data_IF_514497188581
#
_entry.id   IF_514497188581
#
_cell.length_a   1.000
_cell.length_b   1.000
_cell.length_c   1.000
_cell.angle_alpha   90.00
_cell.angle_beta   90.00
_cell.angle_gamma   90.00
#
_symmetry.space_group_name_H-M   'P 1'
#
loop_
_entity.id
_entity.type
_entity.pdbx_description
1 polymer ?
#
# COMPACT_ATOMS: atom_id res chain seq x y z
N UNK A 1 9.29 25.81 10.05
CA UNK A 1 8.53 24.98 10.61
C UNK A 1 8.70 24.37 11.86
N UNK A 2 7.69 24.02 12.91
CA UNK A 2 8.05 22.67 13.78
C UNK A 2 7.27 21.59 14.40
N UNK A 3 8.27 20.76 13.77
CA UNK A 3 7.84 19.51 14.12
C UNK A 3 7.95 18.69 15.46
N UNK A 4 6.98 17.93 16.03
CA UNK A 4 7.73 17.09 17.16
C UNK A 4 7.39 15.99 17.16
N UNK A 5 8.87 15.54 17.53
CA UNK A 5 8.91 13.88 17.09
C UNK A 5 8.23 13.29 18.34
N UNK A 6 7.59 11.61 18.18
CA UNK A 6 7.13 11.37 18.94
C UNK A 6 8.06 9.61 19.01
N UNK A 7 7.51 8.95 20.16
CA UNK A 7 8.56 7.83 20.21
C UNK A 7 7.80 6.48 19.37
N UNK A 8 7.72 5.71 19.12
CA UNK A 8 7.62 4.43 18.19
C UNK A 8 5.80 4.09 18.91
N UNK A 9 5.31 4.14 18.11
CA UNK A 9 3.36 3.76 18.55
C UNK A 9 3.34 2.65 19.17
N UNK A 10 4.32 1.44 18.37
CA UNK A 10 3.86 0.26 18.58
C UNK A 10 5.32 -0.45 19.31
N UNK A 11 5.83 -0.13 20.64
CA UNK A 11 7.20 0.33 21.01
C UNK A 11 7.73 -1.83 21.93
N UNK A 12 6.52 -2.36 21.91
CA UNK A 12 6.60 -4.08 22.23
C UNK A 12 6.01 -4.80 21.29
N UNK A 13 6.39 -4.83 19.47
CA UNK A 13 6.49 -5.09 18.01
C UNK A 13 7.90 -4.97 17.95
N UNK A 14 8.66 -6.34 17.88
CA UNK A 14 9.82 -6.06 17.43
C UNK A 14 10.25 -5.73 16.16
N UNK A 15 9.31 -6.15 15.12
CA UNK A 15 9.30 -5.28 13.62
C UNK A 15 7.81 -5.04 13.57
N UNK A 16 7.72 -3.89 12.64
CA UNK A 16 6.66 -2.99 12.21
C UNK A 16 6.99 -1.89 11.18
N UNK A 17 6.58 -1.92 10.07
CA UNK A 17 6.73 -0.82 9.07
C UNK A 17 4.89 -0.24 8.47
N UNK A 18 5.22 0.50 7.69
CA UNK A 18 4.17 1.13 7.41
C UNK A 18 3.16 1.51 8.04
N UNK A 19 2.56 2.69 7.51
CA UNK A 19 1.54 3.16 8.34
C UNK A 19 0.47 4.30 7.57
N UNK A 20 -0.19 4.70 7.01
CA UNK A 20 -1.49 4.98 7.28
C UNK A 20 -2.67 5.57 8.19
N UNK A 21 -2.86 6.42 7.44
CA UNK A 21 -4.15 7.17 9.19
C UNK A 21 -5.86 7.18 8.08
N UNK A 22 -6.66 7.10 8.41
CA UNK A 22 -7.96 7.35 8.48
C UNK A 22 -8.55 8.17 9.15
N UNK A 23 -8.59 9.55 9.04
CA UNK A 23 -9.30 10.38 10.14
C UNK A 23 -10.76 10.17 9.67
N UNK A 24 -11.52 9.28 10.34
CA UNK A 24 -12.98 9.08 9.88
C UNK A 24 -13.71 9.84 10.51
N UNK A 25 -13.51 9.90 12.02
CA UNK A 25 -14.50 11.44 12.67
C UNK A 25 -13.53 11.93 13.74
N UNK A 26 -14.35 13.06 14.53
CA UNK A 26 -13.86 13.33 15.82
C UNK A 26 -12.81 12.65 16.41
N UNK A 27 -13.90 11.47 16.91
CA UNK A 27 -13.64 10.59 17.78
C UNK A 27 -13.17 9.17 17.58
N UNK A 28 -13.32 8.87 16.47
CA UNK A 28 -12.75 7.60 16.20
C UNK A 28 -12.00 7.76 14.65
N UNK A 29 -10.32 7.41 15.17
CA UNK A 29 -9.31 7.37 13.53
C UNK A 29 -8.79 5.64 13.75
N UNK A 30 -8.89 5.59 12.40
CA UNK A 30 -8.19 4.22 12.27
C UNK A 30 -6.41 4.27 11.56
N UNK A 31 -5.46 3.50 11.91
CA UNK A 31 -4.16 3.41 11.90
C UNK A 31 -4.08 1.95 10.89
N UNK A 32 -4.08 1.79 9.88
CA UNK A 32 -3.54 0.56 9.10
C UNK A 32 -1.83 0.70 8.84
N UNK A 33 -1.30 -0.30 9.29
CA UNK A 33 -0.21 -0.53 9.30
C UNK A 33 0.17 -2.04 9.45
N UNK A 34 1.49 -1.90 9.31
CA UNK A 34 2.18 -3.64 9.33
C UNK A 34 2.47 -4.12 7.77
N UNK A 35 2.75 -4.74 7.63
CA UNK A 35 3.62 -6.13 6.66
C UNK A 35 3.83 -7.65 7.78
N UNK A 36 4.33 -7.64 8.80
CA UNK A 36 4.81 -8.43 9.59
C UNK A 36 3.87 -9.66 9.63
N UNK A 37 4.18 -10.52 9.27
CA UNK A 37 3.27 -11.66 9.31
C UNK A 37 2.12 -11.72 8.35
N UNK A 38 2.29 -11.30 7.06
CA UNK A 38 1.67 -11.68 5.88
C UNK A 38 0.26 -10.93 6.12
N UNK A 39 0.18 -9.70 7.08
CA UNK A 39 -1.21 -9.24 7.65
C UNK A 39 -0.99 -7.73 7.34
N UNK A 40 -1.54 -6.77 6.98
CA UNK A 40 -1.63 -5.57 7.13
C UNK A 40 -3.03 -5.32 8.63
N UNK A 41 -2.80 -4.86 9.03
CA UNK A 41 -3.29 -4.77 10.54
C UNK A 41 -3.84 -3.39 11.13
N UNK A 42 -4.74 -3.35 12.02
CA UNK A 42 -5.63 -2.34 12.14
C UNK A 42 -5.16 -1.74 13.53
N UNK A 43 -5.35 -0.69 14.27
CA UNK A 43 -5.50 0.32 14.96
C UNK A 43 -5.87 1.34 15.22
N UNK A 44 -7.05 1.38 16.52
CA UNK A 44 -7.92 2.28 16.53
C UNK A 44 -6.85 3.76 17.55
N UNK A 45 -7.31 4.80 17.41
CA UNK A 45 -6.66 5.89 18.28
C UNK A 45 -8.24 6.94 18.49
N UNK A 46 -7.84 7.64 19.37
CA UNK A 46 -9.04 8.96 19.99
C UNK A 46 -7.86 10.28 20.04
N UNK A 47 -7.25 10.15 19.97
CA UNK A 47 -5.91 11.41 20.05
C UNK A 47 -4.77 11.24 18.99
N UNK A 48 -4.67 10.84 18.05
CA UNK A 48 -3.49 10.11 17.26
C UNK A 48 -2.05 10.23 17.82
N UNK A 49 -2.02 9.38 19.31
CA UNK A 49 -0.81 9.44 20.01
C UNK A 49 -0.88 8.21 20.62
N UNK A 50 -2.14 7.64 21.20
CA UNK A 50 -1.92 6.24 21.65
C UNK A 50 -3.11 5.45 21.22
N UNK A 51 -2.62 4.00 20.69
CA UNK A 51 -3.08 3.29 19.30
C UNK A 51 -3.39 2.40 20.25
N UNK A 52 -5.09 1.47 20.21
CA UNK A 52 -5.47 0.25 20.55
C UNK A 52 -5.35 -0.91 19.46
N UNK A 53 -4.50 -1.80 19.40
CA UNK A 53 -4.31 -2.61 18.46
C UNK A 53 -5.61 -3.39 18.52
N UNK A 54 -6.42 -3.41 17.46
CA UNK A 54 -7.26 -4.79 17.46
C UNK A 54 -6.53 -5.72 16.60
N UNK A 55 -6.01 -6.89 17.30
CA UNK A 55 -5.35 -8.22 16.94
C UNK A 55 -6.06 -9.24 15.86
N UNK A 56 -6.61 -8.21 15.24
CA UNK A 56 -6.95 -8.95 13.96
C UNK A 56 -6.33 -7.92 12.35
N UNK A 57 -5.95 -8.93 11.72
CA UNK A 57 -5.96 -8.90 9.98
C UNK A 57 -6.85 -8.14 9.87
N UNK A 58 -6.17 -6.73 9.18
CA UNK A 58 -7.16 -6.48 8.39
C UNK A 58 -7.35 -6.86 6.78
N UNK A 59 -5.95 -7.06 6.19
CA UNK A 59 -5.99 -7.58 5.10
C UNK A 59 -4.81 -8.53 5.01
N UNK A 60 -5.55 -9.66 4.62
CA UNK A 60 -4.37 -11.05 5.07
C UNK A 60 -3.96 -11.03 3.03
N UNK A 61 -2.81 -11.89 3.02
CA UNK A 61 -2.24 -12.10 1.47
C UNK A 61 -3.33 -13.15 0.83
N UNK A 62 -3.32 -13.65 -0.42
CA UNK A 62 -4.13 -14.65 -0.77
C UNK A 62 -3.69 -15.13 -1.54
N UNK A 63 -3.66 -16.55 -1.44
CA UNK A 63 -2.28 -17.78 -2.16
C UNK A 63 -2.96 -17.95 -3.38
N UNK A 64 -2.02 -17.76 -4.46
CA UNK A 64 -2.93 -17.57 -5.78
C UNK A 64 -2.77 -16.38 -6.46
N UNK A 65 -3.02 -15.10 -5.91
CA UNK A 65 -2.92 -13.73 -6.04
C UNK A 65 -2.15 -13.18 -6.45
N UNK A 66 -2.32 -12.08 -7.06
CA UNK A 66 -1.50 -10.96 -6.95
C UNK A 66 -0.72 -10.37 -5.72
N UNK A 67 -1.51 -10.50 -4.81
CA UNK A 67 -0.93 -10.54 -3.12
C UNK A 67 -0.80 -11.55 -2.42
N UNK A 68 -0.40 -12.37 -2.40
CA UNK A 68 0.06 -13.93 -1.61
C UNK A 68 1.33 -13.89 -1.17
N UNK A 69 2.24 -12.56 -1.34
CA UNK A 69 3.54 -12.96 -0.38
C UNK A 69 3.84 -11.87 0.72
N UNK A 70 2.91 -10.62 0.33
CA UNK A 70 3.11 -9.44 0.96
C UNK A 70 1.51 -8.26 0.75
N UNK A 71 0.74 -8.15 1.90
CA UNK A 71 -0.13 -6.78 1.58
C UNK A 71 1.01 -5.80 2.74
N UNK A 72 0.67 -4.52 2.24
CA UNK A 72 1.15 -2.95 3.18
C UNK A 72 0.22 -2.08 2.64
N UNK A 73 -0.42 -1.04 3.91
CA UNK A 73 -1.18 -0.41 3.48
C UNK A 73 -0.47 0.63 2.16
N UNK A 74 -0.88 1.14 1.67
CA UNK A 74 -0.77 2.33 0.98
C UNK A 74 -1.09 3.93 1.26
N UNK A 75 -1.67 4.90 0.50
CA UNK A 75 -1.71 6.18 0.92
C UNK A 75 -3.53 5.91 2.16
N UNK A 76 -3.95 7.40 2.13
CA UNK A 76 -4.99 7.20 3.29
C UNK A 76 -6.31 7.08 2.49
N UNK A 77 -6.78 6.02 3.13
CA UNK A 77 -8.34 5.86 2.29
C UNK A 77 -8.87 7.22 1.99
N UNK A 78 -9.63 7.07 0.95
CA UNK A 78 -10.28 8.09 0.06
C UNK A 78 -11.95 7.79 0.51
N UNK A 79 -12.54 8.74 0.57
CA UNK A 79 -14.13 8.89 0.35
C UNK A 79 -14.40 9.09 -0.82
N UNK A 80 -15.34 7.98 -1.08
CA UNK A 80 -16.11 8.03 -2.23
C UNK A 80 -17.60 9.02 -2.57
N UNK A 81 -18.51 9.29 -3.53
CA UNK A 81 -18.81 9.90 -3.39
C UNK A 81 -20.37 8.94 -3.25
N UNK A 82 -20.24 7.61 -3.37
CA UNK A 82 -21.62 6.91 -2.42
C UNK A 82 -21.23 6.71 -1.04
N UNK A 83 -20.17 7.54 -0.61
CA UNK A 83 -20.01 7.57 0.75
C UNK A 83 -19.19 6.61 1.46
N UNK A 84 -19.00 5.35 0.83
CA UNK A 84 -17.72 4.34 1.07
C UNK A 84 -16.39 4.89 1.14
N UNK A 85 -15.41 4.20 1.37
CA UNK A 85 -13.88 4.48 1.04
C UNK A 85 -13.54 3.32 0.52
N UNK A 86 -12.34 4.56 -0.81
CA UNK A 86 -11.28 3.32 -1.43
C UNK A 86 -10.06 3.37 -0.65
N UNK A 87 -9.85 2.16 -0.35
CA UNK A 87 -8.40 2.12 0.06
C UNK A 87 -7.07 1.54 -0.66
N UNK A 88 -6.40 1.86 -1.41
CA UNK A 88 -5.32 1.20 -1.86
C UNK A 88 -3.79 0.51 -1.32
N UNK A 89 -3.91 -0.61 -1.27
CA UNK A 89 -2.72 -1.04 -0.40
C UNK A 89 -1.60 -1.52 -1.33
N UNK A 90 -0.48 -1.64 -1.26
CA UNK A 90 0.32 -2.10 -1.84
C UNK A 90 0.31 -3.76 -1.72
N UNK A 91 0.95 -4.53 -2.52
CA UNK A 91 1.01 -6.25 -1.91
C UNK A 91 2.31 -6.70 -3.22
N UNK A 92 2.43 -7.82 -2.64
CA UNK A 92 3.50 -8.89 -3.82
C UNK A 92 3.06 -10.34 -3.93
N UNK A 93 3.91 -10.72 -4.85
CA UNK A 93 3.97 -12.08 -5.35
C UNK A 93 5.06 -12.43 -5.46
N UNK A 94 5.50 -13.81 -5.34
CA UNK A 94 6.62 -14.61 -5.50
C UNK A 94 6.82 -14.70 -7.31
N UNK A 95 8.01 -14.32 -7.81
CA UNK A 95 8.59 -14.62 -8.72
C UNK A 95 9.76 -15.40 -8.75
N UNK A 96 9.79 -16.21 -10.04
CA UNK A 96 11.04 -17.35 -9.85
C UNK A 96 12.48 -16.82 -9.59
N UNK A 97 13.18 -16.79 -8.60
CA UNK A 97 14.82 -16.84 -8.68
C UNK A 97 15.31 -15.81 -9.74
N UNK A 98 15.68 -14.91 -10.20
CA UNK A 98 16.73 -14.52 -10.74
C UNK A 98 18.26 -14.49 -10.87
N UNK A 99 18.75 -15.63 -11.76
CA UNK A 99 20.14 -16.04 -11.53
C UNK A 99 20.94 -14.77 -11.56
N UNK A 100 20.97 -13.78 -12.53
CA UNK A 100 21.83 -12.94 -12.61
C UNK A 100 21.57 -11.16 -12.57
N UNK A 101 20.91 -10.70 -11.80
CA UNK A 101 21.05 -9.17 -11.40
C UNK A 101 21.36 -8.51 -10.57
N UNK A 102 22.09 -7.62 -10.86
CA UNK A 102 22.55 -6.58 -9.80
C UNK A 102 22.35 -6.73 -8.26
N UNK A 103 21.13 -6.47 -8.22
CA UNK A 103 20.34 -6.91 -6.99
C UNK A 103 20.35 -8.57 -6.79
N UNK A 104 20.84 -8.86 -5.74
CA UNK A 104 21.00 -10.47 -5.27
C UNK A 104 19.81 -10.81 -4.95
N UNK A 105 19.10 -11.43 -4.67
CA UNK A 105 18.41 -12.46 -4.16
C UNK A 105 17.02 -11.56 -3.77
N UNK A 106 16.59 -10.98 -5.20
CA UNK A 106 14.97 -10.09 -5.53
C UNK A 106 14.31 -11.17 -6.13
N UNK A 107 13.11 -11.73 -5.76
CA UNK A 107 12.26 -12.33 -6.18
C UNK A 107 10.62 -12.51 -5.64
N UNK A 108 10.43 -10.45 -5.79
CA UNK A 108 8.76 -10.23 -5.43
C UNK A 108 8.44 -9.38 -6.22
N UNK A 109 7.48 -9.23 -7.24
CA UNK A 109 6.80 -8.35 -7.68
C UNK A 109 5.96 -7.62 -6.71
N UNK A 110 5.82 -6.40 -6.71
CA UNK A 110 5.19 -5.70 -5.87
C UNK A 110 4.04 -5.09 -6.82
N UNK A 111 3.12 -4.73 -6.39
CA UNK A 111 1.53 -4.68 -7.19
C UNK A 111 1.10 -4.07 -6.46
N UNK A 112 0.10 -3.01 -6.83
CA UNK A 112 -0.96 -2.23 -6.48
C UNK A 112 -2.66 -3.03 -6.44
N UNK A 113 -3.60 -3.37 -5.16
CA UNK A 113 -4.44 -3.75 -4.95
C UNK A 113 -5.34 -2.57 -4.40
N UNK A 114 -6.77 -2.63 -4.54
CA UNK A 114 -7.99 -1.88 -3.98
C UNK A 114 -8.92 -2.94 -2.54
N UNK A 115 -9.27 -1.99 -2.04
CA UNK A 115 -10.34 -2.44 -1.76
C UNK A 115 -12.05 -1.14 -1.09
N UNK A 116 -12.49 -1.69 -1.01
CA UNK A 116 -13.84 -0.56 -0.76
C UNK A 116 -14.33 -1.13 0.54
N UNK A 117 -14.08 0.17 1.81
CA UNK A 117 -14.23 -0.39 2.61
C UNK A 117 -15.96 0.68 3.07
N UNK A 118 -16.82 0.00 4.13
CA UNK A 118 -17.80 0.55 4.44
C UNK A 118 -17.39 1.93 5.09
N UNK A 119 -18.64 2.94 4.35
CA UNK A 119 -18.31 4.19 5.03
C UNK A 119 -18.65 4.61 6.36
N UNK A 120 -19.52 3.66 6.93
CA UNK A 120 -20.09 3.93 8.05
C UNK A 120 -19.04 3.37 9.24
N UNK A 121 -18.56 1.86 9.00
CA UNK A 121 -17.90 0.76 9.58
C UNK A 121 -16.47 0.61 8.90
N UNK A 122 -15.71 1.50 9.00
CA UNK A 122 -14.53 1.55 8.07
C UNK A 122 -13.59 0.04 8.59
N UNK A 123 -13.94 -0.80 9.43
CA UNK A 123 -13.48 -1.97 9.78
C UNK A 123 -13.64 -3.20 8.93
N UNK A 124 -14.91 -2.68 7.78
CA UNK A 124 -15.48 -3.43 7.02
C UNK A 124 -15.16 -3.60 5.96
N UNK A 125 -14.76 -4.74 5.37
CA UNK A 125 -14.01 -4.45 3.74
C UNK A 125 -15.40 -5.43 2.93
N UNK A 126 -16.50 -4.30 1.90
CA UNK A 126 -16.91 -4.42 1.03
C UNK A 126 -17.13 -5.33 -0.12
N UNK A 127 -15.80 -4.95 -0.74
CA UNK A 127 -14.89 -5.41 -2.25
C UNK A 127 -13.54 -4.73 -2.36
N UNK A 128 -12.90 -6.26 -2.23
CA UNK A 128 -11.24 -6.15 -2.89
C UNK A 128 -10.86 -6.81 -4.03
N UNK A 129 -10.47 -6.11 -4.71
CA UNK A 129 -9.88 -6.53 -6.08
C UNK A 129 -9.29 -8.07 -6.30
N UNK A 130 -9.47 -8.12 -7.30
CA UNK A 130 -9.05 -10.02 -7.65
C UNK A 130 -7.84 -9.37 -9.03
N UNK A 131 -7.59 -8.53 -9.17
CA UNK A 131 -6.38 -8.03 -10.38
C UNK A 131 -5.83 -7.30 -9.68
N UNK A 132 -4.38 -6.47 -9.85
CA UNK A 132 -4.05 -5.33 -9.20
C UNK A 132 -4.17 -4.34 -10.14
N UNK A 133 -4.57 -3.18 -9.66
CA UNK A 133 -4.77 -2.12 -10.44
C UNK A 133 -3.62 -1.42 -11.44
N UNK A 134 -2.56 -1.50 -10.82
CA UNK A 134 -1.13 -1.47 -11.47
C UNK A 134 -0.24 -2.34 -10.82
N UNK A 135 0.89 -2.92 -12.04
CA UNK A 135 1.85 -3.84 -11.67
C UNK A 135 3.23 -3.23 -12.70
N UNK A 136 4.12 -3.68 -12.83
CA UNK A 136 5.44 -3.05 -13.34
C UNK A 136 5.28 -3.67 -14.63
N UNK A 137 5.38 -2.40 -15.46
CA UNK A 137 5.10 -2.44 -16.94
C UNK A 137 6.08 -2.11 -18.01
N UNK A 138 6.22 -0.66 -17.31
CA UNK A 138 7.43 0.04 -18.19
C UNK A 138 8.57 -0.07 -17.69
N UNK A 139 10.07 0.52 -18.36
CA UNK A 139 10.92 -0.13 -18.17
C UNK A 139 11.66 0.73 -16.68
N UNK A 140 11.34 1.84 -16.30
CA UNK A 140 11.90 2.01 -15.08
C UNK A 140 10.91 1.83 -13.90
N UNK A 141 9.90 0.79 -14.22
CA UNK A 141 8.68 -0.06 -13.11
C UNK A 141 9.66 -1.50 -12.86
N UNK A 142 10.22 -1.76 -14.14
CA UNK A 142 10.56 -3.31 -13.94
C UNK A 142 11.99 -3.27 -13.83
N UNK A 143 12.99 -2.19 -14.11
CA UNK A 143 14.16 -2.52 -13.91
C UNK A 143 15.18 -3.78 -14.14
N UNK A 144 14.78 -5.09 -14.31
CA UNK A 144 15.08 -5.99 -14.69
C UNK A 144 16.36 -6.35 -16.20
N UNK A 145 16.48 -7.40 -16.48
CA UNK A 145 17.54 -7.70 -17.06
C UNK A 145 17.16 -7.71 -18.46
N UNK A 146 15.52 -7.67 -18.37
CA UNK A 146 14.69 -7.17 -20.16
C UNK A 146 14.57 -5.79 -19.94
N UNK A 147 15.21 -4.78 -18.61
CA UNK A 147 15.07 -3.31 -19.20
C UNK A 147 15.86 -2.63 -19.52
N UNK A 148 16.03 -2.05 -20.50
CA UNK A 148 16.81 -0.98 -21.81
C UNK A 148 17.92 0.09 -20.91
N UNK A 149 17.12 0.86 -20.49
CA UNK A 149 17.78 1.80 -19.54
C UNK A 149 17.70 1.54 -17.92
N UNK A 150 17.03 1.06 -17.52
CA UNK A 150 16.30 1.16 -15.84
C UNK A 150 17.04 -0.22 -15.35
N UNK A 151 17.44 -1.18 -16.15
CA UNK A 151 18.53 -2.65 -15.29
C UNK A 151 19.51 -2.27 -14.53
N UNK A 152 19.88 -0.93 -14.70
CA UNK A 152 21.21 -0.65 -14.30
C UNK A 152 21.04 0.69 -13.10
N UNK A 153 19.89 1.46 -12.64
CA UNK A 153 19.78 1.91 -12.41
C UNK A 153 18.33 2.13 -11.28
N UNK A 154 17.49 0.74 -11.20
CA UNK A 154 16.87 0.50 -10.37
C UNK A 154 17.20 0.22 -9.27
N UNK A 155 16.77 0.55 -8.18
CA UNK A 155 17.68 -0.21 -7.27
C UNK A 155 16.92 -1.46 -6.54
N UNK A 156 15.64 -1.74 -6.76
CA UNK A 156 14.95 -2.93 -7.14
C UNK A 156 13.75 -3.34 -8.08
N UNK A 157 14.11 -4.20 -8.68
CA UNK A 157 13.55 -4.95 -10.35
C UNK A 157 11.75 -5.23 -9.41
N UNK A 158 11.03 -5.05 -10.65
CA UNK A 158 9.55 -5.29 -10.47
C UNK A 158 9.15 -4.41 -9.24
N UNK A 159 9.42 -3.36 -9.15
CA UNK A 159 8.45 -2.41 -8.00
C UNK A 159 7.73 -1.08 -8.61
N UNK A 160 6.14 -1.35 -8.41
CA UNK A 160 5.06 -0.29 -8.21
C UNK A 160 4.67 -0.29 -7.15
N UNK A 161 4.84 1.16 -6.31
CA UNK A 161 4.33 1.27 -4.84
C UNK A 161 4.13 2.58 -4.36
N UNK A 162 3.09 2.42 -3.88
CA UNK A 162 2.42 3.89 -3.92
C UNK A 162 2.38 4.56 -2.36
N UNK A 163 2.13 5.54 -2.04
CA UNK A 163 2.29 6.03 -0.56
C UNK A 163 1.37 7.90 -0.69
N UNK A 164 1.28 8.05 -1.77
CA UNK A 164 0.65 9.55 -1.90
C UNK A 164 -0.36 9.66 -2.90
N UNK A 165 -1.51 10.19 -2.83
CA UNK A 165 -2.32 10.66 -4.07
C UNK A 165 -3.09 11.97 -3.66
N UNK A 166 -4.11 12.74 -4.34
CA UNK A 166 -4.93 13.88 -3.96
C UNK A 166 -6.01 13.86 -5.01
N UNK A 167 -7.16 13.69 -4.30
CA UNK A 167 -8.27 14.04 -4.93
C UNK A 167 -8.12 15.39 -6.31
N UNK A 168 -8.58 14.69 -7.24
CA UNK A 168 -8.90 16.22 -8.59
C UNK A 168 -9.85 16.46 -8.53
N UNK A 169 -11.07 15.20 -8.75
CA UNK A 169 -12.12 15.71 -9.60
C UNK A 169 -13.16 14.55 -8.50
N UNK A 170 -14.38 14.63 -8.61
CA UNK A 170 -15.08 13.68 -7.53
C UNK A 170 -14.96 12.29 -8.34
N UNK A 171 -14.52 11.26 -7.47
CA UNK A 171 -14.21 9.94 -7.64
C UNK A 171 -12.46 9.68 -8.45
N UNK A 172 -12.32 10.82 -8.30
CA UNK A 172 -10.76 10.60 -9.24
C UNK A 172 -9.99 11.55 -8.60
N UNK A 173 -8.28 10.87 -8.86
CA UNK A 173 -7.55 11.19 -7.81
C UNK A 173 -6.26 11.03 -8.78
N UNK A 174 -5.14 11.70 -8.66
CA UNK A 174 -3.52 12.05 -8.97
C UNK A 174 -2.92 10.99 -7.86
N UNK A 175 -2.73 9.56 -8.31
CA UNK A 175 -1.53 8.57 -7.62
C UNK A 175 0.34 8.95 -7.73
N UNK A 176 0.74 9.28 -7.02
CA UNK A 176 2.15 9.18 -7.00
C UNK A 176 2.41 7.22 -6.82
N UNK A 177 3.42 6.91 -7.62
CA UNK A 177 3.63 5.51 -7.13
C UNK A 177 5.25 5.84 -7.88
N UNK A 178 5.79 5.08 -6.91
CA UNK A 178 7.42 4.72 -7.02
C UNK A 178 7.54 3.68 -8.06
N UNK A 179 8.88 4.24 -9.21
CA UNK A 179 9.05 2.75 -9.59
C UNK A 179 10.91 2.33 -9.18
N UNK A 180 11.22 1.13 -9.03
CA UNK A 180 12.00 0.31 -8.84
C UNK A 180 12.83 1.22 -7.37
N UNK A 181 11.94 0.92 -6.63
CA UNK A 181 12.71 2.51 -5.69
C UNK A 181 13.83 3.23 -5.94
N UNK A 182 13.68 3.97 -7.05
CA UNK A 182 14.15 4.69 -7.67
C UNK A 182 14.05 6.08 -7.90
N UNK A 183 12.42 5.79 -8.67
CA UNK A 183 11.86 7.13 -9.69
C UNK A 183 10.25 7.01 -8.97
N UNK A 184 9.38 8.58 -9.17
CA UNK A 184 8.47 8.38 -9.09
C UNK A 184 7.49 8.67 -10.60
N UNK A 185 6.67 7.88 -10.76
CA UNK A 185 5.53 8.42 -11.59
C UNK A 185 4.17 9.17 -11.10
N UNK A 186 3.50 8.96 -11.95
CA UNK A 186 2.16 9.83 -11.71
C UNK A 186 1.07 9.00 -12.03
N UNK A 187 -0.10 8.27 -11.64
CA UNK A 187 -1.34 8.15 -12.54
C UNK A 187 -2.64 8.43 -12.37
N UNK A 188 -3.61 8.86 -13.12
CA UNK A 188 -4.55 8.82 -12.55
C UNK A 188 -5.76 7.71 -12.01
N UNK A 189 -6.38 7.47 -11.20
CA UNK A 189 -7.57 6.88 -10.77
C UNK A 189 -8.51 7.49 -10.21
N UNK A 190 -9.96 6.67 -11.70
CA UNK A 190 -11.09 7.10 -11.54
C UNK A 190 -11.96 5.95 -10.97
N UNK A 191 -12.85 6.18 -10.59
CA UNK A 191 -13.72 5.15 -9.71
C UNK A 191 -15.18 5.33 -10.76
N UNK A 192 -15.48 4.44 -11.19
CA UNK A 192 -16.68 4.47 -11.73
C UNK A 192 -17.66 3.34 -11.41
N UNK A 193 -19.54 3.83 -11.15
CA UNK A 193 -19.87 3.07 -10.26
C UNK A 193 -21.52 3.14 -11.48
#
# INVERSE_FOLDING_TARGET
ENWILHPPLFPELSWSKAATLLVHNVTHQYLFFNESNIELALAKTSDLLHYTYTKRSFIEVRVDYFDSELVEPGPEPRRLSDGNYLFLYNSARRLPLPTNHLKPNWDREYNLGWVIMDGNDPTKILARSDQPILSPELDWERCDLTSNKWSKRGLTPQVVFAEGWKQTSIDQFTLWYQGCDAVTGVAQVTVEF
#
